data_IF_892147994547
#
_entry.id   IF_892147994547
#
_cell.length_a   1.000
_cell.length_b   1.000
_cell.length_c   1.000
_cell.angle_alpha   90.00
_cell.angle_beta   90.00
_cell.angle_gamma   90.00
#
_symmetry.space_group_name_H-M   'P 1'
#
loop_
_entity.id
_entity.type
_entity.pdbx_description
1 polymer ?
2 polymer ?
3 non-polymer ?
#
# COMPACT_ATOMS: atom_id res chain seq x y z
N UNK A 15 -8.91 -20.79 -19.05
CA UNK A 15 -7.99 -21.02 -20.22
C UNK A 15 -7.97 -19.84 -21.19
N UNK A 16 -9.18 -19.49 -21.68
CA UNK A 16 -9.36 -19.13 -23.10
C UNK A 16 -10.16 -17.86 -23.46
N UNK A 17 -10.41 -17.75 -24.79
CA UNK A 17 -10.88 -16.52 -25.44
C UNK A 17 -12.26 -16.64 -26.06
N UNK A 18 -13.24 -17.02 -25.24
CA UNK A 18 -14.61 -16.85 -25.59
C UNK A 18 -15.30 -16.16 -24.44
N UNK A 19 -16.41 -15.52 -24.71
CA UNK A 19 -17.07 -14.84 -23.62
C UNK A 19 -17.65 -15.85 -22.61
N UNK A 20 -16.84 -16.12 -21.58
CA UNK A 20 -17.32 -16.62 -20.29
C UNK A 20 -18.74 -16.27 -19.91
N UNK A 21 -19.53 -17.28 -19.54
CA UNK A 21 -20.85 -17.03 -18.92
C UNK A 21 -20.78 -16.60 -17.45
N UNK A 22 -19.59 -16.54 -16.83
CA UNK A 22 -19.38 -15.97 -15.46
C UNK A 22 -18.98 -14.49 -15.61
N UNK A 23 -18.52 -14.21 -16.81
CA UNK A 23 -17.97 -12.92 -17.09
C UNK A 23 -18.72 -11.68 -16.56
N UNK A 24 -20.05 -11.64 -16.56
CA UNK A 24 -20.69 -10.37 -16.11
C UNK A 24 -20.55 -10.14 -14.60
N UNK A 25 -20.43 -11.27 -13.90
CA UNK A 25 -20.22 -11.33 -12.46
C UNK A 25 -18.84 -10.80 -12.13
N UNK A 26 -17.85 -11.49 -12.70
CA UNK A 26 -16.52 -10.97 -12.74
C UNK A 26 -16.59 -9.46 -12.93
N UNK A 27 -17.24 -9.01 -14.00
CA UNK A 27 -17.24 -7.58 -14.22
C UNK A 27 -18.00 -6.81 -13.14
N UNK A 28 -19.07 -7.43 -12.63
CA UNK A 28 -19.85 -6.78 -11.57
C UNK A 28 -18.97 -6.69 -10.31
N UNK A 29 -18.06 -7.68 -10.18
CA UNK A 29 -17.19 -7.81 -9.03
C UNK A 29 -16.09 -6.74 -9.08
N UNK A 30 -15.31 -6.78 -10.16
CA UNK A 30 -14.44 -5.68 -10.53
C UNK A 30 -15.10 -4.34 -10.20
N UNK A 31 -16.36 -4.19 -10.61
CA UNK A 31 -16.93 -2.84 -10.45
C UNK A 31 -17.26 -2.54 -9.02
N UNK A 32 -17.77 -3.58 -8.31
CA UNK A 32 -18.00 -3.46 -6.87
C UNK A 32 -16.73 -2.99 -6.10
N UNK A 33 -15.59 -3.64 -6.40
CA UNK A 33 -14.31 -3.34 -5.73
C UNK A 33 -13.74 -1.99 -6.16
N UNK A 34 -13.72 -1.73 -7.46
CA UNK A 34 -13.40 -0.37 -7.89
C UNK A 34 -14.17 0.77 -7.18
N UNK A 35 -15.50 0.65 -7.04
CA UNK A 35 -16.19 1.63 -6.17
C UNK A 35 -15.78 1.63 -4.67
N UNK A 36 -15.72 0.50 -3.98
CA UNK A 36 -15.23 0.59 -2.60
C UNK A 36 -13.82 1.13 -2.48
N UNK A 37 -12.99 0.82 -3.47
CA UNK A 37 -11.63 1.30 -3.54
C UNK A 37 -11.68 2.79 -3.48
N UNK A 38 -12.42 3.47 -4.39
CA UNK A 38 -12.38 4.96 -4.36
C UNK A 38 -13.01 5.56 -3.12
N UNK A 39 -13.80 4.77 -2.46
CA UNK A 39 -14.49 5.26 -1.31
C UNK A 39 -13.56 5.10 -0.08
N UNK A 40 -12.66 4.13 -0.10
CA UNK A 40 -11.77 3.95 1.05
C UNK A 40 -10.41 4.58 0.88
N UNK A 41 -10.04 4.89 -0.35
CA UNK A 41 -8.76 5.53 -0.63
C UNK A 41 -8.83 6.97 -1.19
N UNK A 42 -8.79 7.94 -0.28
CA UNK A 42 -8.95 9.33 -0.66
C UNK A 42 -8.00 9.73 -1.82
N UNK A 43 -6.67 9.52 -1.80
CA UNK A 43 -5.90 9.84 -3.03
C UNK A 43 -5.69 8.62 -3.95
N UNK A 44 -6.26 8.64 -5.15
CA UNK A 44 -6.07 7.52 -6.05
C UNK A 44 -4.84 7.77 -6.91
N UNK A 45 -4.53 6.81 -7.77
CA UNK A 45 -3.44 6.98 -8.74
C UNK A 45 -3.80 8.07 -9.70
N UNK A 46 -5.05 8.14 -10.11
CA UNK A 46 -5.44 9.17 -11.10
C UNK A 46 -5.17 10.56 -10.53
N UNK A 47 -5.69 10.87 -9.34
CA UNK A 47 -5.37 12.15 -8.80
C UNK A 47 -3.87 12.29 -8.69
N UNK A 48 -3.15 11.23 -8.33
CA UNK A 48 -1.75 11.44 -7.99
C UNK A 48 -0.92 11.74 -9.22
N UNK A 49 -1.15 10.99 -10.29
CA UNK A 49 -0.53 11.28 -11.58
C UNK A 49 -0.95 12.66 -12.01
N UNK A 50 -2.18 13.06 -11.71
CA UNK A 50 -2.58 14.39 -12.14
C UNK A 50 -1.64 15.45 -11.50
N UNK A 51 -1.48 15.42 -10.18
CA UNK A 51 -0.65 16.36 -9.46
C UNK A 51 0.82 16.45 -9.97
N UNK A 52 1.35 15.30 -10.44
CA UNK A 52 2.73 15.19 -10.89
C UNK A 52 2.82 15.45 -12.37
N UNK A 53 1.75 16.00 -12.92
CA UNK A 53 1.60 16.14 -14.36
C UNK A 53 1.34 17.62 -14.55
N UNK A 54 1.12 18.33 -13.43
CA UNK A 54 0.61 19.69 -13.43
C UNK A 54 -0.55 19.72 -14.39
N UNK A 55 -1.47 18.76 -14.28
CA UNK A 55 -2.66 18.74 -15.10
C UNK A 55 -3.79 19.50 -14.37
N UNK A 56 -3.92 19.29 -13.06
CA UNK A 56 -4.85 20.07 -12.20
C UNK A 56 -4.13 21.25 -11.54
N UNK A 57 -4.77 22.45 -11.41
CA UNK A 57 -4.08 23.67 -10.87
C UNK A 57 -4.27 24.13 -9.39
N UNK A 58 -5.53 24.16 -8.93
CA UNK A 58 -5.90 24.13 -7.49
C UNK A 58 -4.72 23.81 -6.53
N UNK A 59 -4.30 22.55 -6.53
CA UNK A 59 -3.01 22.12 -5.97
C UNK A 59 -1.77 22.47 -6.84
N UNK A 60 -0.68 22.81 -6.16
CA UNK A 60 0.66 22.53 -6.64
C UNK A 60 1.40 22.24 -5.35
N UNK A 61 2.05 21.07 -5.24
CA UNK A 61 2.66 20.66 -3.97
C UNK A 61 3.89 21.49 -3.68
N UNK A 62 4.15 21.79 -2.41
CA UNK A 62 5.41 22.39 -2.08
C UNK A 62 6.52 21.36 -2.23
N UNK A 63 7.71 21.80 -2.58
CA UNK A 63 8.81 20.86 -2.85
C UNK A 63 9.84 20.85 -1.68
N UNK A 64 10.27 19.65 -1.26
CA UNK A 64 11.23 19.55 -0.18
C UNK A 64 12.44 18.87 -0.76
N UNK A 65 13.51 19.63 -0.92
CA UNK A 65 14.69 19.12 -1.59
C UNK A 65 15.89 19.25 -0.68
N UNK A 66 15.78 20.08 0.36
CA UNK A 66 16.86 20.30 1.35
C UNK A 66 16.36 20.89 2.65
N UNK A 67 17.23 20.83 3.67
CA UNK A 67 16.86 21.23 5.05
C UNK A 67 16.24 22.60 5.07
N UNK A 68 16.76 23.44 4.23
CA UNK A 68 16.18 24.73 4.07
C UNK A 68 14.68 24.65 3.68
N UNK A 69 14.34 23.92 2.62
CA UNK A 69 12.95 23.81 2.18
C UNK A 69 12.13 22.90 3.07
N UNK A 70 12.74 21.93 3.74
CA UNK A 70 12.05 21.24 4.83
C UNK A 70 11.27 22.27 5.72
N UNK A 71 11.99 23.16 6.42
CA UNK A 71 11.36 24.18 7.29
C UNK A 71 10.29 24.98 6.59
N UNK A 72 10.69 25.50 5.44
CA UNK A 72 9.80 26.29 4.62
C UNK A 72 8.42 25.63 4.44
N UNK A 73 8.43 24.30 4.24
CA UNK A 73 7.25 23.56 3.82
C UNK A 73 6.52 23.05 5.01
N UNK A 74 7.29 22.65 6.00
CA UNK A 74 6.79 22.33 7.34
C UNK A 74 6.04 23.48 8.02
N UNK A 75 5.81 24.56 7.27
CA UNK A 75 5.21 25.80 7.68
C UNK A 75 4.08 26.15 6.71
N UNK A 76 4.15 25.63 5.49
CA UNK A 76 3.12 25.89 4.53
C UNK A 76 2.22 24.69 4.30
N UNK A 77 2.47 23.59 5.02
CA UNK A 77 1.66 22.35 4.99
C UNK A 77 1.29 22.06 6.45
N UNK A 78 0.02 21.76 6.63
CA UNK A 78 -0.51 21.43 7.95
C UNK A 78 -0.31 19.91 8.11
N UNK A 79 0.68 19.57 8.95
CA UNK A 79 1.09 18.18 9.21
C UNK A 79 0.45 17.66 10.50
N UNK A 80 -0.12 16.46 10.43
CA UNK A 80 -0.96 15.92 11.49
C UNK A 80 -0.20 15.06 12.52
N UNK A 81 1.11 14.93 12.36
CA UNK A 81 2.04 14.74 13.47
C UNK A 81 2.68 16.15 13.69
N UNK A 82 3.75 16.33 14.47
CA UNK A 82 4.21 17.73 14.78
C UNK A 82 3.08 18.55 15.48
N UNK A 89 12.23 21.23 19.88
CA UNK A 89 11.60 20.15 19.12
C UNK A 89 12.58 18.98 18.85
N UNK A 90 12.08 17.89 18.26
CA UNK A 90 12.87 16.66 18.01
C UNK A 90 13.59 16.84 16.65
N UNK A 91 14.49 15.91 16.31
CA UNK A 91 15.34 16.00 15.11
C UNK A 91 14.65 15.55 13.77
N UNK A 92 15.02 16.17 12.64
CA UNK A 92 14.44 15.94 11.29
C UNK A 92 14.15 14.50 10.84
N UNK A 93 15.14 13.62 10.96
CA UNK A 93 14.98 12.28 10.52
C UNK A 93 13.75 11.73 11.23
N UNK A 94 13.74 11.95 12.55
CA UNK A 94 12.66 11.47 13.41
C UNK A 94 11.31 12.09 13.09
N UNK A 95 11.29 13.39 12.88
CA UNK A 95 10.06 14.03 12.55
C UNK A 95 9.47 13.41 11.30
N UNK A 96 10.33 12.96 10.40
CA UNK A 96 9.90 12.41 9.12
C UNK A 96 9.48 10.99 9.34
N UNK A 97 10.24 10.32 10.19
CA UNK A 97 9.89 8.99 10.55
C UNK A 97 8.54 8.96 11.20
N UNK A 98 8.29 9.92 12.06
CA UNK A 98 7.05 10.02 12.79
C UNK A 98 5.84 10.06 11.87
N UNK A 99 6.03 10.77 10.74
CA UNK A 99 4.99 11.04 9.79
C UNK A 99 4.77 9.96 8.75
N UNK A 100 5.78 9.16 8.48
CA UNK A 100 5.59 8.05 7.60
C UNK A 100 4.69 7.05 8.33
N UNK A 101 4.96 6.98 9.64
CA UNK A 101 4.30 6.13 10.63
C UNK A 101 2.84 6.50 10.81
N UNK A 102 2.53 7.81 10.91
CA UNK A 102 1.14 8.26 11.05
C UNK A 102 0.35 8.00 9.77
N UNK A 103 0.98 8.25 8.66
CA UNK A 103 0.29 7.96 7.44
C UNK A 103 0.06 6.44 7.44
N UNK A 104 1.05 5.77 7.97
CA UNK A 104 0.98 4.35 8.04
C UNK A 104 -0.15 3.87 8.90
N UNK A 105 -0.33 4.37 10.13
CA UNK A 105 -1.51 3.84 10.89
C UNK A 105 -2.80 4.24 10.23
N UNK A 106 -2.79 5.34 9.52
CA UNK A 106 -3.93 5.70 8.68
C UNK A 106 -4.25 4.72 7.57
N UNK A 107 -3.25 4.27 6.84
CA UNK A 107 -3.50 3.31 5.76
C UNK A 107 -3.99 1.96 6.31
N UNK A 108 -3.59 1.61 7.55
CA UNK A 108 -4.17 0.45 8.21
C UNK A 108 -5.69 0.58 8.34
N UNK A 109 -6.13 1.69 8.89
CA UNK A 109 -7.56 1.84 9.04
C UNK A 109 -8.23 1.77 7.64
N UNK A 110 -7.71 2.50 6.65
CA UNK A 110 -8.32 2.47 5.30
C UNK A 110 -8.29 1.09 4.67
N UNK A 111 -7.21 0.34 4.85
CA UNK A 111 -7.16 -1.04 4.36
C UNK A 111 -8.17 -1.91 5.05
N UNK A 112 -8.39 -1.70 6.33
CA UNK A 112 -9.39 -2.52 7.02
C UNK A 112 -10.85 -2.33 6.51
N UNK A 113 -11.18 -1.09 6.23
CA UNK A 113 -12.48 -0.72 5.73
C UNK A 113 -12.64 -1.33 4.35
N UNK A 114 -11.65 -1.18 3.51
CA UNK A 114 -11.77 -1.80 2.21
C UNK A 114 -11.90 -3.32 2.25
N UNK A 115 -11.02 -4.01 2.99
CA UNK A 115 -11.08 -5.48 3.15
C UNK A 115 -12.50 -5.99 3.38
N UNK A 116 -13.08 -5.31 4.37
CA UNK A 116 -14.41 -5.55 4.86
C UNK A 116 -15.46 -5.44 3.79
N UNK A 117 -15.10 -5.06 2.59
CA UNK A 117 -16.13 -4.90 1.65
C UNK A 117 -15.86 -5.79 0.43
N UNK A 118 -14.77 -6.55 0.46
CA UNK A 118 -14.61 -7.65 -0.45
C UNK A 118 -15.66 -8.76 -0.13
N UNK A 119 -16.57 -9.08 -1.08
CA UNK A 119 -17.59 -10.11 -0.84
C UNK A 119 -16.91 -11.36 -0.32
N UNK A 120 -17.47 -11.93 0.74
CA UNK A 120 -16.99 -13.18 1.33
C UNK A 120 -16.12 -12.99 2.55
N UNK A 121 -15.40 -11.86 2.58
CA UNK A 121 -14.40 -11.60 3.59
C UNK A 121 -14.94 -11.59 5.05
N UNK A 122 -16.05 -10.90 5.31
CA UNK A 122 -16.55 -10.79 6.70
C UNK A 122 -17.17 -12.04 7.27
N UNK A 123 -17.38 -13.10 6.48
CA UNK A 123 -17.90 -14.36 6.99
C UNK A 123 -16.79 -15.35 7.17
N UNK A 124 -15.56 -14.92 6.99
CA UNK A 124 -14.43 -15.74 7.32
C UNK A 124 -14.30 -15.74 8.81
N UNK A 125 -13.59 -16.74 9.37
CA UNK A 125 -13.47 -16.79 10.82
C UNK A 125 -12.58 -15.63 11.22
N UNK A 126 -13.03 -14.89 12.20
CA UNK A 126 -12.44 -13.62 12.55
C UNK A 126 -10.99 -13.78 12.93
N UNK A 127 -10.67 -14.89 13.56
CA UNK A 127 -9.30 -15.25 13.89
C UNK A 127 -8.46 -15.04 12.63
N UNK A 128 -8.91 -15.57 11.49
CA UNK A 128 -8.17 -15.58 10.21
C UNK A 128 -8.09 -14.23 9.44
N UNK A 129 -9.21 -13.48 9.47
CA UNK A 129 -9.23 -12.11 9.02
C UNK A 129 -8.15 -11.33 9.69
N UNK A 130 -7.90 -11.62 10.95
CA UNK A 130 -6.86 -10.84 11.62
C UNK A 130 -5.50 -11.18 11.03
N UNK A 131 -5.28 -12.47 10.77
CA UNK A 131 -4.04 -12.87 10.17
C UNK A 131 -3.79 -12.30 8.77
N UNK A 132 -4.86 -12.19 7.99
CA UNK A 132 -4.79 -11.85 6.59
C UNK A 132 -4.45 -10.35 6.48
N UNK A 133 -5.13 -9.49 7.25
CA UNK A 133 -4.69 -8.10 7.51
C UNK A 133 -3.22 -7.92 8.03
N UNK A 134 -2.84 -8.59 9.13
CA UNK A 134 -1.49 -8.49 9.68
C UNK A 134 -0.43 -8.71 8.63
N UNK A 135 -0.66 -9.63 7.71
CA UNK A 135 0.39 -9.91 6.76
C UNK A 135 0.26 -9.03 5.47
N UNK A 136 -0.96 -8.63 5.13
CA UNK A 136 -1.18 -7.88 3.89
C UNK A 136 -0.99 -6.36 3.92
N UNK A 137 -1.15 -5.84 5.13
CA UNK A 137 -1.18 -4.43 5.33
C UNK A 137 0.06 -3.77 4.67
N UNK A 138 1.25 -4.26 4.97
CA UNK A 138 2.46 -3.64 4.47
C UNK A 138 2.68 -3.91 3.03
N UNK A 139 2.23 -5.09 2.60
CA UNK A 139 2.26 -5.33 1.18
C UNK A 139 1.44 -4.28 0.49
N UNK A 140 0.23 -3.95 0.96
CA UNK A 140 -0.67 -2.99 0.31
C UNK A 140 -0.05 -1.63 0.40
N UNK A 141 0.30 -1.25 1.62
CA UNK A 141 1.01 0.01 1.78
C UNK A 141 2.02 0.27 0.69
N UNK A 142 2.87 -0.69 0.39
CA UNK A 142 3.92 -0.54 -0.58
C UNK A 142 3.40 -0.35 -1.96
N UNK A 143 2.30 -1.02 -2.33
CA UNK A 143 1.76 -0.77 -3.68
C UNK A 143 1.00 0.54 -3.80
N UNK A 144 0.39 1.02 -2.73
CA UNK A 144 -0.22 2.32 -2.75
C UNK A 144 0.82 3.40 -2.77
N UNK A 145 1.90 3.20 -2.05
CA UNK A 145 3.03 4.11 -2.16
C UNK A 145 3.55 4.26 -3.58
N UNK A 146 3.51 3.22 -4.42
CA UNK A 146 4.00 3.38 -5.80
C UNK A 146 3.20 4.46 -6.62
N UNK A 147 1.90 4.52 -6.37
CA UNK A 147 0.98 5.47 -6.97
C UNK A 147 1.49 6.83 -6.66
N UNK A 148 2.00 7.06 -5.45
CA UNK A 148 2.49 8.39 -5.11
C UNK A 148 3.92 8.72 -5.49
N UNK A 149 4.54 7.99 -6.39
CA UNK A 149 5.97 8.13 -6.56
C UNK A 149 6.39 8.19 -8.01
N UNK A 150 7.41 9.00 -8.30
CA UNK A 150 8.25 8.79 -9.50
C UNK A 150 9.68 8.54 -9.07
N UNK A 151 10.61 8.52 -10.00
CA UNK A 151 11.94 8.25 -9.57
C UNK A 151 12.56 9.41 -8.82
N UNK A 152 11.89 10.56 -8.82
CA UNK A 152 12.35 11.73 -8.06
C UNK A 152 11.83 11.86 -6.63
N UNK A 153 10.77 11.13 -6.28
CA UNK A 153 10.13 11.42 -5.02
C UNK A 153 8.69 11.00 -4.79
N UNK A 154 8.18 11.42 -3.63
CA UNK A 154 6.90 11.02 -3.12
C UNK A 154 6.05 12.23 -2.80
N UNK A 155 4.81 12.14 -3.26
CA UNK A 155 3.75 12.99 -2.78
C UNK A 155 3.45 12.65 -1.30
N UNK A 156 3.43 13.67 -0.45
CA UNK A 156 3.21 13.48 0.99
C UNK A 156 2.16 14.47 1.38
N UNK A 157 1.47 14.17 2.44
CA UNK A 157 0.45 15.06 2.97
C UNK A 157 -0.68 15.19 2.04
N UNK A 158 -1.28 14.04 1.71
CA UNK A 158 -2.49 13.98 0.91
C UNK A 158 -2.21 14.88 -0.31
N UNK A 159 -1.11 14.64 -1.03
CA UNK A 159 -0.76 15.47 -2.19
C UNK A 159 -0.38 16.93 -1.98
N UNK A 160 0.12 17.30 -0.80
CA UNK A 160 0.41 18.73 -0.56
C UNK A 160 1.85 19.09 -0.53
N UNK A 161 2.72 18.09 -0.36
CA UNK A 161 4.16 18.22 -0.48
C UNK A 161 4.69 17.23 -1.51
N UNK A 162 5.86 17.55 -2.07
CA UNK A 162 6.63 16.57 -2.86
C UNK A 162 7.94 16.37 -2.13
N UNK A 163 8.21 15.16 -1.63
CA UNK A 163 9.50 14.99 -0.98
C UNK A 163 10.43 14.17 -1.82
N UNK A 164 11.63 14.63 -1.82
CA UNK A 164 12.65 14.18 -2.74
C UNK A 164 13.38 12.90 -2.34
N UNK A 165 13.46 12.01 -3.30
CA UNK A 165 14.15 10.78 -3.12
C UNK A 165 15.54 11.09 -2.66
N UNK A 166 16.24 12.05 -3.29
CA UNK A 166 17.64 12.37 -2.83
C UNK A 166 17.74 12.98 -1.44
N UNK A 167 16.77 13.77 -1.03
CA UNK A 167 16.85 14.42 0.26
C UNK A 167 16.65 13.34 1.30
N UNK A 168 15.79 12.38 1.00
CA UNK A 168 15.51 11.29 1.92
C UNK A 168 16.75 10.44 2.13
N UNK A 169 17.51 10.22 1.04
CA UNK A 169 18.76 9.42 1.12
C UNK A 169 19.82 10.21 1.95
N UNK A 170 19.56 11.50 2.18
CA UNK A 170 20.52 12.37 2.76
C UNK A 170 20.46 12.26 4.27
N UNK A 171 19.40 11.67 4.83
CA UNK A 171 19.29 11.66 6.29
C UNK A 171 20.26 10.66 6.93
N UNK A 172 20.48 10.82 8.24
CA UNK A 172 21.43 9.99 9.00
C UNK A 172 21.22 8.46 9.05
N UNK A 173 22.35 7.83 9.31
CA UNK A 173 22.69 6.41 9.11
C UNK A 173 21.58 5.38 9.05
N UNK A 174 20.74 5.26 10.06
CA UNK A 174 19.60 4.31 9.87
C UNK A 174 18.56 4.90 8.91
N UNK A 175 18.26 6.19 9.04
CA UNK A 175 16.99 6.70 8.55
C UNK A 175 16.87 6.92 7.05
N UNK A 176 17.99 7.22 6.42
CA UNK A 176 18.03 7.49 5.01
C UNK A 176 18.29 6.26 4.20
N UNK A 177 17.89 5.09 4.71
CA UNK A 177 17.86 3.89 3.86
C UNK A 177 16.53 3.21 3.97
N UNK A 178 15.59 3.87 4.64
CA UNK A 178 14.28 3.26 4.76
C UNK A 178 13.32 3.43 3.57
N UNK A 179 13.29 4.58 2.87
CA UNK A 179 12.48 4.74 1.63
C UNK A 179 13.07 4.17 0.34
N UNK A 180 14.38 3.99 0.28
CA UNK A 180 14.97 3.62 -0.98
C UNK A 180 14.40 2.36 -1.59
N UNK A 181 14.20 1.34 -0.74
CA UNK A 181 13.71 0.07 -1.28
C UNK A 181 12.32 0.24 -1.80
N UNK A 182 11.53 1.19 -1.28
CA UNK A 182 10.17 1.38 -1.74
C UNK A 182 10.15 2.16 -3.07
N UNK A 183 11.05 3.12 -3.22
CA UNK A 183 11.34 3.71 -4.51
C UNK A 183 11.91 2.67 -5.48
N UNK A 184 12.79 1.82 -5.00
CA UNK A 184 13.34 0.82 -5.87
C UNK A 184 12.19 0.03 -6.50
N UNK A 185 11.24 -0.38 -5.70
CA UNK A 185 10.06 -1.16 -6.17
C UNK A 185 9.07 -0.33 -7.03
N UNK A 186 8.76 0.87 -6.57
CA UNK A 186 7.88 1.74 -7.30
C UNK A 186 8.25 1.94 -8.78
N UNK A 187 9.52 2.15 -9.05
CA UNK A 187 9.98 2.36 -10.42
C UNK A 187 9.67 1.11 -11.30
N UNK A 188 9.94 -0.07 -10.72
CA UNK A 188 9.68 -1.33 -11.43
C UNK A 188 8.16 -1.58 -11.58
N UNK A 189 7.45 -1.24 -10.52
CA UNK A 189 6.01 -1.44 -10.52
C UNK A 189 5.28 -0.49 -11.44
N UNK A 190 5.61 0.79 -11.33
CA UNK A 190 4.96 1.72 -12.19
C UNK A 190 5.19 1.49 -13.65
N UNK A 191 6.14 0.65 -13.96
CA UNK A 191 6.39 0.43 -15.37
C UNK A 191 5.31 -0.43 -16.02
N UNK A 192 4.52 -1.16 -15.23
CA UNK A 192 3.34 -1.91 -15.74
C UNK A 192 2.16 -0.98 -16.14
N UNK A 193 2.31 0.33 -15.97
CA UNK A 193 1.20 1.28 -16.21
C UNK A 193 -0.17 0.74 -15.75
N UNK A 194 -0.29 0.32 -14.50
CA UNK A 194 -1.55 -0.16 -14.00
C UNK A 194 -2.39 1.02 -13.60
N UNK A 195 -3.73 0.88 -13.61
CA UNK A 195 -4.53 1.93 -13.02
C UNK A 195 -5.49 1.53 -11.88
N UNK A 196 -6.15 2.53 -11.29
CA UNK A 196 -7.07 2.25 -10.21
C UNK A 196 -8.01 1.02 -10.42
N UNK A 197 -8.57 0.88 -11.61
CA UNK A 197 -9.26 -0.38 -11.93
C UNK A 197 -8.45 -1.65 -11.80
N UNK A 198 -7.17 -1.65 -12.14
CA UNK A 198 -6.38 -2.84 -11.95
C UNK A 198 -6.00 -3.01 -10.48
N UNK A 199 -5.78 -1.87 -9.82
CA UNK A 199 -5.20 -1.85 -8.50
C UNK A 199 -6.19 -2.33 -7.44
N UNK A 200 -7.44 -1.93 -7.56
CA UNK A 200 -8.49 -2.33 -6.64
C UNK A 200 -8.58 -3.88 -6.62
N UNK A 201 -8.43 -4.54 -7.76
CA UNK A 201 -8.47 -6.01 -7.70
C UNK A 201 -7.19 -6.66 -7.23
N UNK A 202 -6.04 -6.21 -7.71
CA UNK A 202 -4.76 -6.61 -7.17
C UNK A 202 -4.77 -6.67 -5.64
N UNK A 203 -5.26 -5.59 -5.09
CA UNK A 203 -5.19 -5.43 -3.65
C UNK A 203 -6.04 -6.43 -2.90
N UNK A 204 -7.27 -6.65 -3.38
CA UNK A 204 -8.08 -7.73 -2.83
C UNK A 204 -7.42 -9.11 -3.10
N UNK A 205 -6.67 -9.23 -4.18
CA UNK A 205 -5.97 -10.51 -4.34
C UNK A 205 -4.89 -10.73 -3.24
N UNK A 206 -3.97 -9.76 -3.12
CA UNK A 206 -2.99 -9.71 -2.07
C UNK A 206 -3.62 -10.08 -0.75
N UNK A 207 -4.55 -9.27 -0.27
CA UNK A 207 -5.12 -9.49 1.05
C UNK A 207 -5.57 -10.93 1.19
N UNK A 208 -6.29 -11.45 0.21
CA UNK A 208 -6.86 -12.75 0.32
C UNK A 208 -5.91 -13.87 -0.03
N UNK A 209 -4.85 -14.08 0.73
CA UNK A 209 -3.75 -14.99 0.39
C UNK A 209 -3.73 -16.21 1.33
N UNK A 210 -4.07 -17.39 0.81
CA UNK A 210 -4.12 -18.65 1.56
C UNK A 210 -2.77 -19.19 2.06
N UNK A 211 -1.60 -18.66 1.59
CA UNK A 211 -0.22 -18.93 2.09
C UNK A 211 0.10 -18.29 3.42
N UNK A 212 -0.84 -17.59 4.04
CA UNK A 212 -0.43 -16.89 5.27
C UNK A 212 -0.12 -17.87 6.46
N UNK A 213 1.05 -17.69 7.10
CA UNK A 213 1.33 -18.37 8.38
C UNK A 213 0.19 -18.19 9.44
N UNK A 214 -0.44 -19.27 9.89
CA UNK A 214 -1.33 -19.20 11.03
C UNK A 214 -2.81 -19.30 10.65
N UNK A 215 -3.13 -19.66 9.40
CA UNK A 215 -4.50 -19.64 9.00
C UNK A 215 -5.09 -20.91 9.46
N UNK A 216 -6.20 -20.83 10.13
CA UNK A 216 -6.82 -22.02 10.66
C UNK A 216 -7.69 -22.64 9.61
N UNK A 217 -8.46 -21.87 8.87
CA UNK A 217 -9.34 -22.51 7.91
C UNK A 217 -9.20 -21.89 6.52
N UNK A 218 -8.38 -22.51 5.69
CA UNK A 218 -7.93 -21.92 4.45
C UNK A 218 -8.78 -22.17 3.21
N UNK A 219 -9.69 -23.14 3.24
CA UNK A 219 -10.33 -23.50 2.01
C UNK A 219 -11.11 -22.33 1.57
N UNK A 220 -11.97 -21.76 2.42
CA UNK A 220 -12.84 -20.66 1.98
C UNK A 220 -11.98 -19.45 1.62
N UNK A 221 -10.74 -19.36 2.12
CA UNK A 221 -9.84 -18.30 1.65
C UNK A 221 -9.51 -18.43 0.19
N UNK A 222 -8.96 -19.59 -0.14
CA UNK A 222 -8.59 -19.98 -1.48
C UNK A 222 -9.76 -19.78 -2.46
N UNK A 223 -11.00 -19.92 -2.00
CA UNK A 223 -12.16 -19.87 -2.90
C UNK A 223 -12.41 -18.47 -3.44
N UNK A 224 -12.46 -17.55 -2.49
CA UNK A 224 -12.68 -16.17 -2.76
C UNK A 224 -11.54 -15.71 -3.67
N UNK A 225 -10.33 -16.19 -3.37
CA UNK A 225 -9.16 -15.76 -4.09
C UNK A 225 -9.19 -16.14 -5.54
N UNK A 226 -9.49 -17.40 -5.87
CA UNK A 226 -9.59 -17.84 -7.28
C UNK A 226 -10.46 -16.88 -8.03
N UNK A 227 -11.55 -16.51 -7.38
CA UNK A 227 -12.50 -15.72 -8.03
C UNK A 227 -11.95 -14.33 -8.36
N UNK A 228 -11.16 -13.77 -7.44
CA UNK A 228 -10.51 -12.48 -7.61
C UNK A 228 -9.44 -12.60 -8.69
N UNK A 229 -8.70 -13.71 -8.70
CA UNK A 229 -7.72 -13.94 -9.75
C UNK A 229 -8.40 -14.04 -11.12
N UNK A 230 -9.60 -14.63 -11.18
CA UNK A 230 -10.36 -14.64 -12.43
C UNK A 230 -10.65 -13.19 -12.75
N UNK A 231 -11.33 -12.50 -11.83
CA UNK A 231 -11.68 -11.11 -12.04
C UNK A 231 -10.47 -10.31 -12.58
N UNK A 232 -9.25 -10.72 -12.20
CA UNK A 232 -8.09 -9.89 -12.43
C UNK A 232 -7.62 -10.17 -13.85
N UNK A 233 -7.58 -11.44 -14.21
CA UNK A 233 -7.21 -11.87 -15.53
C UNK A 233 -8.04 -11.11 -16.54
N UNK A 234 -9.36 -11.18 -16.34
CA UNK A 234 -10.35 -10.61 -17.23
C UNK A 234 -10.12 -9.12 -17.43
N UNK A 235 -10.05 -8.43 -16.29
CA UNK A 235 -9.77 -7.01 -16.18
C UNK A 235 -8.53 -6.69 -17.01
N UNK A 236 -7.44 -7.45 -16.85
CA UNK A 236 -6.19 -7.06 -17.52
C UNK A 236 -6.23 -7.29 -19.02
N UNK A 237 -6.95 -8.34 -19.45
CA UNK A 237 -7.28 -8.55 -20.86
C UNK A 237 -8.01 -7.33 -21.42
N UNK A 238 -9.11 -6.88 -20.78
CA UNK A 238 -9.92 -5.81 -21.38
C UNK A 238 -9.15 -4.51 -21.41
N UNK A 239 -8.59 -4.15 -20.26
CA UNK A 239 -7.90 -2.89 -20.04
C UNK A 239 -6.52 -2.70 -20.64
N UNK A 240 -5.86 -3.78 -21.01
CA UNK A 240 -4.46 -3.65 -21.42
C UNK A 240 -4.14 -4.51 -22.66
N UNK A 241 -4.50 -4.04 -23.87
CA UNK A 241 -4.12 -4.76 -25.11
C UNK A 241 -2.58 -4.80 -25.31
N UNK A 242 -1.96 -3.73 -24.80
CA UNK A 242 -0.59 -3.40 -25.06
C UNK A 242 0.41 -4.48 -24.70
N UNK A 243 0.18 -5.20 -23.59
CA UNK A 243 1.09 -6.24 -23.11
C UNK A 243 0.44 -7.59 -23.08
N UNK A 244 1.09 -8.56 -23.74
CA UNK A 244 0.53 -9.91 -23.87
C UNK A 244 0.49 -10.61 -22.52
N UNK A 245 1.51 -10.39 -21.67
CA UNK A 245 1.63 -11.13 -20.42
C UNK A 245 1.87 -10.36 -19.11
N UNK A 246 0.89 -9.50 -18.83
CA UNK A 246 0.89 -8.62 -17.68
C UNK A 246 0.39 -9.35 -16.44
N UNK A 247 -0.57 -10.28 -16.60
CA UNK A 247 -1.21 -10.96 -15.47
C UNK A 247 -0.18 -11.67 -14.69
N UNK A 248 0.85 -12.12 -15.37
CA UNK A 248 1.87 -12.97 -14.80
C UNK A 248 3.00 -12.15 -14.25
N UNK A 249 3.31 -11.04 -14.90
CA UNK A 249 4.27 -10.10 -14.35
C UNK A 249 3.78 -9.61 -12.97
N UNK A 250 2.46 -9.58 -12.82
CA UNK A 250 1.79 -9.09 -11.61
C UNK A 250 1.81 -10.12 -10.50
N UNK A 251 1.54 -11.38 -10.90
CA UNK A 251 1.65 -12.56 -10.03
C UNK A 251 3.06 -12.62 -9.52
N UNK A 252 4.02 -12.32 -10.38
CA UNK A 252 5.39 -12.22 -9.95
C UNK A 252 5.63 -11.07 -8.96
N UNK A 253 5.01 -9.94 -9.18
CA UNK A 253 5.11 -8.84 -8.26
C UNK A 253 4.67 -9.19 -6.84
N UNK A 254 3.64 -10.00 -6.71
CA UNK A 254 3.19 -10.40 -5.39
C UNK A 254 4.27 -11.08 -4.57
N UNK A 255 5.10 -11.88 -5.22
CA UNK A 255 6.28 -12.48 -4.57
C UNK A 255 7.38 -11.46 -4.17
N UNK A 256 7.84 -10.62 -5.10
CA UNK A 256 8.80 -9.57 -4.74
C UNK A 256 8.45 -8.84 -3.44
N UNK A 257 7.17 -8.48 -3.31
CA UNK A 257 6.70 -7.74 -2.14
C UNK A 257 6.96 -8.39 -0.78
N UNK A 258 6.81 -9.71 -0.66
CA UNK A 258 6.98 -10.39 0.60
C UNK A 258 8.42 -10.32 0.94
N UNK A 259 9.27 -10.39 -0.08
CA UNK A 259 10.69 -10.18 0.17
C UNK A 259 10.94 -8.72 0.52
N UNK A 260 10.24 -7.79 -0.11
CA UNK A 260 10.50 -6.39 0.33
C UNK A 260 10.12 -6.13 1.79
N UNK A 261 9.02 -6.72 2.24
CA UNK A 261 8.57 -6.55 3.62
C UNK A 261 9.55 -7.14 4.64
N UNK A 262 9.99 -8.36 4.38
CA UNK A 262 11.06 -8.96 5.17
C UNK A 262 12.22 -8.02 5.40
N UNK A 263 12.76 -7.46 4.32
CA UNK A 263 13.76 -6.37 4.40
C UNK A 263 13.29 -5.20 5.31
N UNK A 264 12.02 -4.81 5.19
CA UNK A 264 11.48 -3.70 5.97
C UNK A 264 11.51 -3.98 7.46
N UNK A 265 10.94 -5.12 7.84
CA UNK A 265 10.94 -5.62 9.22
C UNK A 265 12.35 -5.74 9.78
N UNK A 266 13.27 -6.31 8.98
CA UNK A 266 14.62 -6.55 9.44
C UNK A 266 15.27 -5.23 9.76
N UNK A 267 15.40 -4.35 8.78
CA UNK A 267 15.77 -2.97 9.07
C UNK A 267 15.19 -2.38 10.35
N UNK A 268 13.89 -2.16 10.40
CA UNK A 268 13.18 -1.75 11.63
C UNK A 268 13.65 -2.33 12.99
N UNK A 269 14.23 -3.54 12.98
CA UNK A 269 15.03 -4.13 14.09
C UNK A 269 16.22 -3.25 14.54
N UNK A 270 17.16 -3.02 13.62
CA UNK A 270 18.17 -1.96 13.74
C UNK A 270 17.57 -0.74 14.45
N UNK A 271 16.81 0.10 13.73
CA UNK A 271 16.20 1.31 14.32
C UNK A 271 15.71 1.15 15.77
N UNK A 272 14.95 0.07 16.03
CA UNK A 272 14.35 -0.19 17.34
C UNK A 272 15.44 -0.22 18.38
N UNK A 273 16.55 -0.87 18.04
CA UNK A 273 17.71 -1.01 18.91
C UNK A 273 18.86 -0.09 18.47
N UNK A 274 18.54 1.13 18.08
CA UNK A 274 19.56 2.12 17.76
C UNK A 274 19.03 3.47 18.21
N UNK A 275 17.72 3.53 18.46
CA UNK A 275 17.05 4.75 18.96
C UNK A 275 16.20 4.61 20.27
N UNK A 276 16.80 4.98 21.42
CA UNK A 276 16.06 5.24 22.68
C UNK A 276 15.11 6.38 22.37
N UNK A 277 14.04 6.47 23.15
CA UNK A 277 13.07 7.57 22.99
C UNK A 277 12.14 7.32 21.80
N UNK A 278 12.17 6.09 21.26
CA UNK A 278 11.45 5.77 20.01
C UNK A 278 9.95 5.64 20.18
N UNK A 279 9.52 4.46 20.69
CA UNK A 279 8.11 4.07 20.75
C UNK A 279 7.60 4.03 19.34
N UNK A 280 7.33 2.82 18.89
CA UNK A 280 6.62 2.62 17.67
C UNK A 280 5.19 2.68 18.09
N UNK A 281 4.33 3.16 17.22
CA UNK A 281 2.90 3.19 17.52
C UNK A 281 2.38 1.78 17.91
N UNK A 282 1.52 1.69 18.92
CA UNK A 282 1.02 0.37 19.36
C UNK A 282 0.35 -0.47 18.26
N UNK A 283 -0.27 0.14 17.25
CA UNK A 283 -0.93 -0.62 16.19
C UNK A 283 0.16 -1.27 15.36
N UNK A 284 1.23 -0.53 15.17
CA UNK A 284 2.34 -0.97 14.31
C UNK A 284 3.18 -2.03 14.94
N UNK A 285 3.11 -2.12 16.26
CA UNK A 285 3.95 -3.04 16.98
C UNK A 285 3.26 -4.31 16.89
N UNK A 286 1.96 -4.19 16.85
CA UNK A 286 1.11 -5.34 16.78
C UNK A 286 1.34 -6.07 15.46
N UNK A 287 1.37 -5.33 14.37
CA UNK A 287 1.55 -5.98 13.09
C UNK A 287 2.94 -6.58 13.03
N UNK A 288 3.93 -5.72 13.29
CA UNK A 288 5.29 -6.15 13.39
C UNK A 288 5.51 -7.38 14.27
N UNK A 289 4.79 -7.53 15.37
CA UNK A 289 4.85 -8.70 16.26
C UNK A 289 5.44 -9.96 15.65
N UNK A 290 4.72 -11.05 15.57
CA UNK A 290 5.52 -12.22 15.18
C UNK A 290 5.63 -12.37 13.64
N UNK A 291 6.22 -11.40 12.98
CA UNK A 291 6.02 -11.28 11.53
C UNK A 291 7.16 -11.78 10.63
N UNK A 292 6.77 -12.42 9.52
CA UNK A 292 7.72 -12.66 8.38
C UNK A 292 7.24 -12.18 6.95
N UNK B 3 -2.52 -12.09 21.05
CA UNK B 3 -3.95 -11.68 20.99
C UNK B 3 -4.29 -10.76 19.79
N UNK B 4 -3.41 -9.75 19.44
CA UNK B 4 -3.75 -8.57 18.50
C UNK B 4 -5.02 -7.74 18.80
N UNK B 5 -5.08 -7.18 19.99
CA UNK B 5 -6.28 -6.49 20.45
C UNK B 5 -6.80 -5.37 19.50
N UNK B 6 -5.86 -4.59 18.96
CA UNK B 6 -6.26 -3.41 18.16
C UNK B 6 -6.83 -3.73 16.74
N UNK B 7 -6.11 -4.57 16.02
CA UNK B 7 -6.60 -5.07 14.76
C UNK B 7 -7.97 -5.68 15.00
N UNK B 8 -8.16 -6.41 16.12
CA UNK B 8 -9.44 -7.08 16.41
C UNK B 8 -10.46 -5.94 16.47
N UNK B 9 -10.16 -4.89 17.25
CA UNK B 9 -11.13 -3.84 17.52
C UNK B 9 -11.47 -3.07 16.23
N UNK B 10 -10.45 -2.85 15.40
CA UNK B 10 -10.70 -2.37 14.05
C UNK B 10 -11.66 -3.21 13.25
N UNK B 11 -11.74 -4.52 13.40
CA UNK B 11 -12.74 -5.21 12.61
C UNK B 11 -14.15 -5.11 13.18
N UNK B 12 -14.52 -3.93 13.73
CA UNK B 12 -15.93 -3.42 13.88
C UNK B 12 -16.05 -1.87 13.55
#
# INVERSE_FOLDING_TARGET
GSSHHHHHHSGSGTIEGRLNPESADLRALAKHLYDSYIKSFPLTKAKARAILTGKTTDKSPFVIYDMNSLMMGEDKIKFKHITPLQEQSKEVAIRIFQGCQFRSVEAVQEITEYAKSIPGFVNLDLNDQVTLLKYGVHEIIYTMLASLMNKDGVLISEGQGFMTREFLKSLRKPFGDFMEPKFEFAVKFNALELDDSDLAIFIAVIILSGDRPGLLNVKPIEDIQDNLLQALELQLKLNHPESSQLFAKLLQKMTDLRQIVTEHVQLLQVIKKTETDMSLHPLLQEIYKDLY
KEKHKILHRLLQDS
#
